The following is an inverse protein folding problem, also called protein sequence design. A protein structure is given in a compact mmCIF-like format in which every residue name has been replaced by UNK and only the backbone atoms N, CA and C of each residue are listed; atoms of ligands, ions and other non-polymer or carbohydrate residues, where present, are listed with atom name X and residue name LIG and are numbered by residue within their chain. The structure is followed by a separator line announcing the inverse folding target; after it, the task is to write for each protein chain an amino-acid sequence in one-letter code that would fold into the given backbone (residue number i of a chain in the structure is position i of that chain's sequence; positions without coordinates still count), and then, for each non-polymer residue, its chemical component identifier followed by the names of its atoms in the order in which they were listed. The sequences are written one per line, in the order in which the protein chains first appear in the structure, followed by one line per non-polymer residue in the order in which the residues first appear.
data_IF_429730681127
#
_entry.id   IF_429730681127
#
_cell.length_a   1.000
_cell.length_b   1.000
_cell.length_c   1.000
_cell.angle_alpha   90.00
_cell.angle_beta   90.00
_cell.angle_gamma   90.00
#
_symmetry.space_group_name_H-M   'P 1'
#
loop_
_entity.id
_entity.type
_entity.pdbx_description
1 polymer ?
#
# COMPACT_ATOMS: atom_id res chain seq x y z
N UNK A 1 -10.95 9.96 -30.14
CA UNK A 1 -10.21 9.06 -29.34
C UNK A 1 -9.50 8.98 -28.04
N UNK A 2 -9.60 8.02 -27.60
CA UNK A 2 -9.38 7.86 -25.95
C UNK A 2 -8.01 8.20 -26.36
N UNK A 3 -7.32 9.23 -25.61
CA UNK A 3 -5.91 9.36 -24.88
C UNK A 3 -5.74 7.99 -24.30
N UNK A 4 -5.05 7.00 -24.13
CA UNK A 4 -5.50 5.90 -23.30
C UNK A 4 -4.19 6.37 -22.31
N UNK A 5 -4.25 7.09 -21.07
CA UNK A 5 -3.93 7.63 -19.70
C UNK A 5 -2.35 6.87 -19.92
N UNK A 6 -1.64 6.99 -20.22
CA UNK A 6 0.09 6.69 -20.39
C UNK A 6 0.73 6.87 -19.10
N UNK A 7 -0.46 6.57 -17.81
CA UNK A 7 0.63 7.03 -16.60
C UNK A 7 -0.41 6.21 -15.42
N UNK A 8 -1.13 4.90 -15.90
CA UNK A 8 -1.71 4.17 -15.11
C UNK A 8 -1.30 3.12 -13.88
N UNK A 9 0.06 3.31 -13.69
CA UNK A 9 0.92 2.88 -12.67
C UNK A 9 0.92 3.83 -11.50
N UNK A 10 0.33 4.23 -10.76
CA UNK A 10 0.13 4.95 -9.61
C UNK A 10 1.10 4.11 -8.86
N UNK A 11 2.59 5.09 -8.07
CA UNK A 11 3.45 4.18 -7.02
C UNK A 11 2.33 3.51 -5.87
N UNK A 12 3.00 2.44 -5.98
CA UNK A 12 2.07 2.01 -5.19
C UNK A 12 3.46 1.18 -3.94
N UNK A 13 3.13 1.28 -2.92
CA UNK A 13 4.15 1.06 -2.05
C UNK A 13 3.80 -0.11 -0.82
N UNK A 14 4.75 -1.15 -0.49
CA UNK A 14 4.46 -1.92 0.21
C UNK A 14 4.68 -1.77 2.12
N UNK A 15 4.02 -1.95 3.10
CA UNK A 15 3.19 -1.30 4.24
C UNK A 15 4.11 -2.02 5.05
N UNK A 16 4.59 -2.38 6.08
CA UNK A 16 4.57 -3.90 7.09
C UNK A 16 3.84 -3.15 7.99
N UNK A 17 2.64 -3.74 8.65
CA UNK A 17 2.09 -3.59 9.93
C UNK A 17 2.35 -4.40 11.14
N UNK A 18 2.73 -4.14 12.27
CA UNK A 18 2.95 -4.79 13.18
C UNK A 18 1.66 -4.55 14.00
N UNK A 19 0.97 -5.83 14.62
CA UNK A 19 -0.23 -5.60 15.81
C UNK A 19 0.47 -5.51 17.07
N UNK A 20 -0.54 -5.20 17.93
CA UNK A 20 -0.68 -4.80 19.15
C UNK A 20 0.08 -6.47 19.91
N UNK A 21 -0.16 -7.49 19.63
CA UNK A 21 -0.32 -9.18 19.42
C UNK A 21 1.34 -9.47 18.78
N UNK A 22 2.02 -7.95 18.22
CA UNK A 22 3.79 -8.39 17.66
C UNK A 22 3.47 -9.15 16.42
N UNK A 23 2.12 -9.65 16.05
CA UNK A 23 2.12 -9.96 14.59
C UNK A 23 2.35 -9.18 13.36
N UNK A 24 3.27 -9.54 12.13
CA UNK A 24 3.39 -8.87 11.29
C UNK A 24 1.98 -9.16 10.37
N UNK A 25 1.72 -7.98 9.25
CA UNK A 25 0.99 -7.92 7.77
C UNK A 25 1.52 -7.13 7.29
N UNK A 26 0.80 -7.54 5.81
CA UNK A 26 1.28 -6.28 4.72
C UNK A 26 -0.19 -5.11 4.52
N UNK A 27 0.56 -4.37 4.03
CA UNK A 27 -0.55 -3.69 2.98
C UNK A 27 -0.01 -2.89 1.98
N UNK A 28 -0.63 -2.53 1.44
CA UNK A 28 -0.58 -1.76 -0.30
C UNK A 28 -1.14 -0.14 -0.04
N UNK A 29 -0.37 0.47 -0.58
CA UNK A 29 -0.55 2.12 -0.82
C UNK A 29 -0.58 3.11 -2.30
N UNK A 30 -1.58 2.87 -2.75
CA UNK A 30 -1.51 3.52 -3.99
C UNK A 30 -1.17 4.74 -4.10
N UNK A 31 -0.41 5.65 -3.36
CA UNK A 31 -0.10 6.98 -2.66
C UNK A 31 1.60 7.74 -3.20
N UNK A 32 1.58 8.81 -3.28
CA UNK A 32 3.09 8.93 -3.08
C UNK A 32 3.92 8.37 -2.07
N UNK A 33 5.21 8.09 -2.25
CA UNK A 33 5.98 7.11 -1.01
C UNK A 33 6.32 8.33 0.13
N UNK A 34 5.83 9.22 0.26
CA UNK A 34 5.63 10.05 1.41
C UNK A 34 4.49 9.85 2.32
N UNK A 35 3.85 9.66 1.66
CA UNK A 35 2.03 9.30 2.22
C UNK A 35 1.89 8.44 2.50
N UNK A 36 2.52 7.18 2.02
CA UNK A 36 2.34 5.71 1.90
C UNK A 36 1.91 5.26 3.76
N UNK A 37 2.98 5.80 4.46
CA UNK A 37 2.86 5.48 5.67
C UNK A 37 1.49 5.69 6.50
N UNK A 38 1.33 7.46 6.15
CA UNK A 38 0.11 7.89 6.76
C UNK A 38 -1.09 7.06 6.47
N UNK A 39 -1.45 6.91 5.03
CA UNK A 39 -2.32 6.50 4.96
C UNK A 39 -2.88 4.85 5.25
N UNK A 40 -1.80 4.21 5.86
CA UNK A 40 -2.05 3.16 6.27
C UNK A 40 -2.26 2.91 7.31
N UNK A 41 -2.03 4.12 8.54
CA UNK A 41 -2.05 4.35 9.53
C UNK A 41 -3.14 4.78 9.78
N UNK A 42 -3.97 5.44 9.10
CA UNK A 42 -5.67 6.01 8.78
C UNK A 42 -6.68 4.80 8.92
N UNK A 43 -5.98 3.46 8.28
CA UNK A 43 -7.08 2.80 8.50
C UNK A 43 -6.94 1.31 9.18
N UNK A 44 -5.70 1.11 9.83
CA UNK A 44 -5.50 0.05 10.73
C UNK A 44 -5.99 0.52 11.73
N UNK A 45 -6.24 0.21 13.05
CA UNK A 45 -6.57 0.21 14.58
C UNK A 45 -5.23 1.14 15.19
N UNK A 46 -5.99 1.26 16.00
CA UNK A 46 -5.09 2.31 17.16
C UNK A 46 -3.83 1.12 18.14
N UNK A 47 -2.72 1.93 18.14
CA UNK A 47 -1.91 1.20 19.07
C UNK A 47 -1.01 0.45 17.98
N UNK A 48 -1.23 -0.01 16.86
CA UNK A 48 -1.00 -0.71 16.00
C UNK A 48 0.46 0.09 15.21
N UNK A 49 1.65 -0.15 14.70
CA UNK A 49 2.78 0.61 14.03
C UNK A 49 2.48 0.11 12.83
N UNK A 50 3.44 1.14 11.29
CA UNK A 50 3.37 0.68 10.21
C UNK A 50 4.58 1.07 9.70
N UNK A 51 5.59 0.32 8.74
CA UNK A 51 6.97 0.91 8.49
C UNK A 51 6.92 0.62 7.37
N UNK A 52 6.93 1.62 6.05
CA UNK A 52 7.36 1.44 4.20
C UNK A 52 8.69 0.53 4.52
N UNK A 53 8.40 -0.14 3.26
CA UNK A 53 9.38 -1.39 3.11
C UNK A 53 9.90 -0.94 1.31
N UNK A 54 11.36 -0.82 1.47
CA UNK A 54 12.20 -0.22 0.64
C UNK A 54 11.98 -1.03 -0.79
N UNK A 55 10.94 -2.07 -1.10
CA UNK A 55 11.32 -3.24 -2.05
C UNK A 55 9.66 -3.85 -2.09
N UNK A 56 9.12 -3.79 -3.42
CA UNK A 56 7.97 -4.08 -3.89
C UNK A 56 8.40 -4.57 -5.23
N UNK A 57 7.69 -6.29 -5.47
CA UNK A 57 8.11 -6.70 -6.76
C UNK A 57 6.72 -5.98 -7.43
N UNK A 58 6.92 -5.36 -8.18
CA UNK A 58 5.82 -4.56 -9.28
C UNK A 58 5.00 -5.76 -9.56
N UNK A 59 5.56 -6.91 -10.08
CA UNK A 59 4.90 -8.04 -10.85
C UNK A 59 3.44 -8.73 -10.22
N UNK A 60 3.34 -8.40 -8.62
CA UNK A 60 2.38 -9.30 -8.49
C UNK A 60 0.88 -8.36 -9.06
N UNK A 61 -0.57 -9.35 -9.46
CA UNK A 61 -1.81 -8.92 -10.19
C UNK A 61 -2.27 -8.04 -8.89
N UNK A 62 -2.07 -8.07 -7.23
CA UNK A 62 -2.15 -7.32 -6.23
C UNK A 62 -2.40 -5.83 -6.94
N UNK A 63 -0.90 -4.96 -7.37
CA UNK A 63 -0.89 -3.90 -7.44
C UNK A 63 -1.73 -3.62 -8.97
N UNK A 64 -1.60 -4.00 -9.68
CA UNK A 64 -2.01 -4.22 -11.13
C UNK A 64 -3.74 -3.39 -11.33
N UNK A 65 -4.80 -3.44 -9.91
CA UNK A 65 -5.73 -2.88 -10.24
C UNK A 65 -6.00 -2.44 -8.95
N UNK A 66 -5.31 -1.62 -8.19
CA UNK A 66 -5.38 -1.00 -7.07
C UNK A 66 -5.73 0.74 -7.70
N UNK A 67 -6.26 1.07 -6.80
CA UNK A 67 -6.92 3.03 -7.69
C UNK A 67 -6.18 3.81 -7.13
N UNK A 68 -5.57 5.05 -7.20
CA UNK A 68 -4.88 6.26 -6.83
C UNK A 68 -5.82 6.50 -5.53
N UNK A 69 -4.77 6.40 -4.42
CA UNK A 69 -5.29 6.46 -2.66
C UNK A 69 -5.94 5.16 -2.17
N UNK A 70 -5.69 4.52 -3.13
CA UNK A 70 -6.43 2.92 -2.11
C UNK A 70 -5.28 2.25 -1.43
N UNK A 71 -5.87 1.69 -0.08
CA UNK A 71 -5.28 1.34 0.71
C UNK A 71 -5.71 0.05 1.21
N UNK A 72 -5.40 -1.13 1.34
CA UNK A 72 -5.75 -2.54 1.23
C UNK A 72 -4.30 -3.64 1.88
N UNK A 73 -5.21 -4.65 3.09
CA UNK A 73 -4.74 -5.78 3.14
C UNK A 73 -3.98 -6.98 2.47
N UNK A 74 -3.01 -7.04 2.23
CA UNK A 74 -2.30 -8.27 1.50
C UNK A 74 -2.65 -9.53 2.71
N UNK A 75 -3.82 -10.09 1.81
CA UNK A 75 -3.87 -11.60 2.81
C UNK A 75 -1.98 -12.68 2.84
N UNK A 76 -2.28 -13.11 3.30
CA UNK A 76 -1.08 -14.57 3.57
C UNK A 76 -1.47 -14.83 2.40
#
# INVERSE_FOLDING_TARGET
MLAMDENRFHEVHLVRVTTDDREWRLWLAATPREEAVERVLDVIPEGWTAVLLDELDPTDAAILFMKPGEVREVPR
#
